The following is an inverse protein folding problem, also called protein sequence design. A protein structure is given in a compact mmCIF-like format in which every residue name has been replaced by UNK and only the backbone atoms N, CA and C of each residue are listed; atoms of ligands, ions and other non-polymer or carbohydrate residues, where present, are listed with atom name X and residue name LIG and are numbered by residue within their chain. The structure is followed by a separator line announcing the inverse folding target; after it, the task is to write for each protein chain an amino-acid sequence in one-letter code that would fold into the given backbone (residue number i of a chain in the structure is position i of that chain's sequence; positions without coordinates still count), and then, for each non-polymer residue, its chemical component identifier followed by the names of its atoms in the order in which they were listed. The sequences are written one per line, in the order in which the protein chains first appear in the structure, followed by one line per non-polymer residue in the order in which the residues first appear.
data_IF_622880458462
#
_entry.id   IF_622880458462
#
_cell.length_a   1.000
_cell.length_b   1.000
_cell.length_c   1.000
_cell.angle_alpha   90.00
_cell.angle_beta   90.00
_cell.angle_gamma   90.00
#
_symmetry.space_group_name_H-M   'P 1'
#
loop_
_entity.id
_entity.type
_entity.pdbx_description
1 polymer ?
#
# COMPACT_ATOMS: atom_id res chain seq x y z
N UNK A 1 2.60 -5.96 19.39
CA UNK A 1 2.96 -5.05 17.98
C UNK A 1 2.22 -4.61 17.19
N UNK A 2 1.69 -3.73 16.85
CA UNK A 2 1.07 -3.17 15.54
C UNK A 2 2.20 -2.45 14.93
N UNK A 3 2.50 -2.75 13.00
CA UNK A 3 2.90 -2.09 12.35
C UNK A 3 2.22 -1.78 11.11
N UNK A 4 2.65 -0.32 10.64
CA UNK A 4 1.93 -0.06 9.27
C UNK A 4 3.40 -0.10 8.84
N UNK A 5 3.48 -0.91 7.48
CA UNK A 5 3.94 -0.52 6.07
C UNK A 5 3.07 0.15 5.67
N UNK A 6 4.43 0.91 4.50
CA UNK A 6 4.20 2.05 3.57
C UNK A 6 4.88 2.05 2.37
N UNK A 7 4.77 1.66 1.59
CA UNK A 7 5.81 1.60 0.01
C UNK A 7 5.56 2.70 -0.91
N UNK A 8 7.30 3.36 -1.14
CA UNK A 8 6.63 4.59 -2.14
C UNK A 8 7.91 4.52 -2.66
N UNK A 9 8.39 3.17 -2.98
CA UNK A 9 9.71 3.28 -3.53
C UNK A 9 9.74 3.49 -5.45
N UNK A 10 8.37 3.59 -6.31
CA UNK A 10 7.85 4.01 -7.27
C UNK A 10 8.89 5.14 -7.75
N UNK A 11 9.58 5.00 -9.48
CA UNK A 11 9.71 5.96 -9.97
C UNK A 11 8.78 7.24 -10.42
N UNK A 12 7.59 7.68 -9.93
CA UNK A 12 6.55 8.54 -9.97
C UNK A 12 6.66 9.02 -11.74
N UNK A 13 6.62 8.27 -12.94
CA UNK A 13 6.81 8.47 -13.99
C UNK A 13 5.59 8.93 -14.59
N UNK A 14 4.25 8.79 -14.19
CA UNK A 14 2.93 9.63 -14.53
C UNK A 14 2.85 11.05 -13.99
N UNK A 15 3.56 10.86 -12.48
CA UNK A 15 3.00 12.15 -12.27
C UNK A 15 4.40 13.53 -12.56
N UNK A 16 5.64 12.88 -13.05
CA UNK A 16 6.49 13.61 -13.12
C UNK A 16 6.74 13.90 -15.28
N UNK A 17 5.47 13.09 -15.53
CA UNK A 17 5.58 13.47 -16.81
C UNK A 17 5.90 14.93 -17.61
N UNK A 18 6.49 15.41 -18.52
CA UNK A 18 6.82 16.22 -19.59
C UNK A 18 7.63 17.19 -18.44
N UNK A 19 8.10 16.56 -16.96
CA UNK A 19 9.12 17.30 -16.57
C UNK A 19 10.43 17.05 -16.57
N UNK A 20 11.26 18.11 -16.72
CA UNK A 20 12.62 17.79 -17.08
C UNK A 20 13.38 16.92 -15.33
N UNK A 21 14.49 16.02 -16.38
CA UNK A 21 15.12 15.16 -14.85
C UNK A 21 15.44 15.76 -13.41
N UNK A 22 16.10 17.26 -13.85
CA UNK A 22 16.22 18.11 -12.30
C UNK A 22 15.17 18.24 -11.50
N UNK A 23 14.07 18.30 -12.10
CA UNK A 23 12.61 18.92 -11.34
C UNK A 23 12.05 17.50 -10.85
N UNK A 24 12.12 16.17 -11.17
CA UNK A 24 11.68 15.14 -11.00
C UNK A 24 11.35 15.17 -9.48
N UNK A 25 10.75 15.20 -9.27
CA UNK A 25 10.32 14.49 -7.64
C UNK A 25 9.25 13.15 -7.05
N UNK A 26 9.89 12.81 -5.81
CA UNK A 26 9.14 11.40 -5.55
C UNK A 26 7.94 12.19 -5.53
N UNK A 27 6.59 11.56 -5.83
CA UNK A 27 5.32 12.03 -5.76
C UNK A 27 4.83 12.22 -4.24
N UNK A 28 5.20 11.21 -3.37
CA UNK A 28 4.43 11.16 -1.94
C UNK A 28 4.83 12.33 -1.07
N UNK A 29 6.11 12.91 -1.51
CA UNK A 29 6.98 14.72 -1.30
C UNK A 29 6.56 15.89 -1.85
N UNK A 30 5.56 15.24 -2.88
CA UNK A 30 5.25 16.78 -3.48
C UNK A 30 4.27 17.37 -2.73
N UNK A 31 4.13 18.78 -2.45
CA UNK A 31 3.29 20.19 -2.26
C UNK A 31 3.64 21.14 -2.99
N UNK A 32 2.67 22.49 -2.71
CA UNK A 32 2.96 23.24 -3.39
C UNK A 32 3.84 24.39 -2.31
N UNK A 33 2.77 24.80 -1.46
CA UNK A 33 3.64 25.85 -0.02
C UNK A 33 3.94 25.04 1.24
N UNK A 34 3.11 23.98 1.67
CA UNK A 34 3.46 23.45 3.40
C UNK A 34 3.54 22.31 2.81
N UNK A 35 4.97 22.17 3.43
CA UNK A 35 5.52 20.49 3.41
C UNK A 35 4.87 19.68 4.64
N UNK A 36 3.68 20.50 5.04
CA UNK A 36 2.83 19.21 5.79
C UNK A 36 1.59 18.96 4.90
N UNK A 37 1.65 19.44 3.51
CA UNK A 37 0.71 18.82 2.70
C UNK A 37 1.32 17.69 1.66
N UNK A 38 1.66 16.60 2.09
CA UNK A 38 2.58 15.75 1.10
C UNK A 38 1.15 14.41 1.81
N UNK A 39 1.46 13.36 0.56
CA UNK A 39 0.70 12.29 0.84
C UNK A 39 1.26 11.43 1.99
N UNK A 40 2.72 11.96 2.41
CA UNK A 40 3.00 10.58 2.92
C UNK A 40 3.21 11.12 4.22
N UNK A 41 2.97 12.76 4.77
CA UNK A 41 2.71 13.44 5.56
C UNK A 41 1.48 12.69 6.64
N UNK A 42 0.31 13.20 5.42
CA UNK A 42 -0.95 12.74 5.84
C UNK A 42 -1.22 10.99 6.45
N UNK A 43 -0.48 10.26 5.73
CA UNK A 43 -0.05 8.90 5.97
C UNK A 43 0.42 8.37 7.13
N UNK A 44 1.12 9.29 7.40
CA UNK A 44 2.21 8.93 8.62
C UNK A 44 0.89 9.83 10.21
N UNK A 45 0.78 10.70 9.89
CA UNK A 45 -0.66 11.24 10.70
C UNK A 45 -1.55 10.38 11.16
N UNK A 46 -2.28 9.58 10.31
CA UNK A 46 -2.88 8.41 10.35
C UNK A 46 -2.59 7.14 10.85
N UNK A 47 -1.30 6.87 10.60
CA UNK A 47 -0.46 5.83 11.40
C UNK A 47 0.15 5.87 12.45
N UNK A 48 -0.26 7.13 13.11
CA UNK A 48 0.07 6.92 14.66
C UNK A 48 0.43 5.99 15.56
N UNK A 49 -1.05 5.49 15.72
CA UNK A 49 -1.65 5.20 16.64
C UNK A 49 -0.39 3.01 17.07
N UNK A 50 0.45 2.48 15.50
CA UNK A 50 0.76 2.01 15.23
C UNK A 50 2.32 2.13 16.48
N UNK A 51 2.94 1.18 16.89
CA UNK A 51 4.03 1.17 16.98
C UNK A 51 5.56 1.31 16.66
N UNK A 52 5.38 0.64 15.33
CA UNK A 52 6.19 1.17 14.35
C UNK A 52 5.74 1.46 13.42
N UNK A 53 6.25 2.16 12.34
CA UNK A 53 6.13 2.29 10.77
C UNK A 53 7.08 1.91 10.08
N UNK A 54 7.16 1.22 8.90
CA UNK A 54 8.08 0.55 8.18
C UNK A 54 7.86 1.39 6.81
N UNK A 55 8.63 2.12 6.50
CA UNK A 55 8.48 3.20 5.10
C UNK A 55 9.73 2.48 3.97
N UNK A 56 9.34 2.01 3.03
CA UNK A 56 10.11 1.28 1.96
C UNK A 56 10.16 2.36 1.00
N UNK A 57 11.54 3.02 0.71
CA UNK A 57 11.47 3.97 -0.59
C UNK A 57 12.54 3.20 -1.43
N UNK A 58 12.99 3.96 -2.70
CA UNK A 58 14.06 3.54 -3.37
C UNK A 58 14.00 4.86 -4.33
N UNK A 59 13.58 5.28 -5.39
CA UNK A 59 13.47 6.43 -6.04
C UNK A 59 13.72 7.79 -5.37
N UNK A 60 14.82 8.21 -5.61
CA UNK A 60 15.05 9.75 -4.34
C UNK A 60 15.05 8.78 -3.08
N UNK A 61 15.65 8.57 -2.59
CA UNK A 61 15.39 7.70 -1.31
C UNK A 61 16.25 8.68 -0.61
N UNK A 62 17.36 9.36 -1.03
CA UNK A 62 18.03 10.44 0.66
C UNK A 62 17.00 12.13 0.26
N UNK A 63 15.95 11.75 -0.81
CA UNK A 63 14.74 12.93 -0.74
C UNK A 63 13.66 13.09 0.57
N UNK A 64 13.78 11.40 0.61
CA UNK A 64 12.81 10.65 1.66
C UNK A 64 13.13 10.97 2.91
N UNK A 65 14.72 10.38 3.25
CA UNK A 65 15.22 10.32 4.30
C UNK A 65 15.53 12.06 5.12
N UNK A 66 15.95 13.10 4.06
CA UNK A 66 15.85 14.83 4.34
C UNK A 66 14.04 14.99 4.59
N UNK A 67 13.22 14.70 3.98
CA UNK A 67 12.10 14.86 4.25
C UNK A 67 11.36 14.45 5.74
N UNK A 68 11.75 13.55 5.97
CA UNK A 68 11.66 12.92 7.73
C UNK A 68 12.44 13.62 8.43
N UNK A 69 13.32 14.09 7.90
CA UNK A 69 14.38 14.56 9.12
C UNK A 69 13.69 16.08 9.28
N UNK A 70 13.17 16.84 8.34
CA UNK A 70 13.61 18.39 8.52
C UNK A 70 11.62 18.48 8.85
N UNK A 71 10.73 17.83 8.40
CA UNK A 71 9.23 18.04 8.23
C UNK A 71 8.54 16.84 9.03
N UNK A 72 9.19 16.10 9.35
CA UNK A 72 8.30 14.93 10.76
C UNK A 72 8.49 15.21 11.78
N UNK A 73 7.44 15.01 13.03
CA UNK A 73 7.84 15.48 14.46
C UNK A 73 8.63 14.47 14.97
N UNK A 74 9.56 14.62 16.07
CA UNK A 74 10.07 13.36 16.59
C UNK A 74 9.45 12.48 17.27
N UNK A 75 8.10 12.40 17.65
CA UNK A 75 7.45 11.37 18.02
C UNK A 75 7.34 10.44 17.28
N UNK A 76 7.15 10.74 15.90
CA UNK A 76 6.63 10.15 14.34
C UNK A 76 7.99 9.33 14.38
N UNK A 77 9.08 9.88 14.26
CA UNK A 77 10.35 9.68 13.57
C UNK A 77 10.99 8.47 14.69
N UNK A 78 11.00 8.36 15.70
CA UNK A 78 10.66 7.59 16.71
C UNK A 78 10.42 5.84 16.69
N UNK A 79 9.05 5.73 15.81
CA UNK A 79 8.50 5.06 15.38
C UNK A 79 8.89 4.46 14.09
N UNK A 80 9.15 5.52 12.82
CA UNK A 80 9.99 5.28 12.01
C UNK A 80 10.82 4.35 11.57
N UNK A 81 11.00 3.29 10.61
CA UNK A 81 11.96 2.33 10.49
C UNK A 81 12.13 2.21 8.62
N UNK A 82 13.15 3.03 7.92
CA UNK A 82 13.41 3.59 6.76
C UNK A 82 14.38 2.02 6.29
N UNK A 83 13.72 1.47 4.85
CA UNK A 83 14.05 0.46 4.21
C UNK A 83 14.58 1.10 3.38
N UNK A 84 15.64 0.51 2.32
CA UNK A 84 15.91 0.79 0.67
C UNK A 84 15.80 0.19 0.10
N UNK A 85 15.01 -0.01 -0.98
CA UNK A 85 14.36 -0.75 -2.06
C UNK A 85 15.53 -0.56 -3.15
N UNK A 86 16.42 -1.18 -3.10
CA UNK A 86 18.05 -0.90 -4.08
C UNK A 86 16.97 -1.74 -5.75
N UNK A 87 16.21 -2.80 -5.93
CA UNK A 87 16.01 -3.35 -6.74
C UNK A 87 14.51 -2.18 -7.17
N UNK A 88 14.83 -0.90 -6.96
CA UNK A 88 13.11 -0.01 -7.23
C UNK A 88 12.63 0.08 -8.57
N UNK A 89 13.55 -0.15 -9.98
CA UNK A 89 13.73 0.04 -11.26
C UNK A 89 13.51 -1.47 -12.07
N UNK A 90 14.12 -2.12 -11.65
CA UNK A 90 14.09 -3.57 -12.14
C UNK A 90 12.95 -4.94 -11.39
N UNK A 91 12.72 -4.34 -10.39
CA UNK A 91 11.72 -5.54 -10.01
C UNK A 91 10.63 -4.73 -9.56
N UNK A 92 8.87 -5.40 -9.69
CA UNK A 92 7.89 -5.18 -9.65
C UNK A 92 7.58 -4.30 -7.94
N UNK A 93 6.66 -3.88 -6.95
CA UNK A 93 5.86 -3.40 -6.40
C UNK A 93 5.93 -4.23 -4.88
N UNK A 94 6.24 -6.06 -5.39
CA UNK A 94 6.26 -6.73 -4.62
C UNK A 94 7.56 -6.75 -3.76
N UNK A 95 8.68 -6.83 -4.59
CA UNK A 95 9.81 -6.69 -3.84
C UNK A 95 9.97 -5.34 -2.67
N UNK A 96 9.00 -4.29 -3.18
CA UNK A 96 8.70 -3.48 -1.88
C UNK A 96 8.53 -3.99 -1.00
N UNK A 97 7.09 -4.56 -0.83
CA UNK A 97 6.02 -5.47 0.01
C UNK A 97 6.60 -6.36 0.86
N UNK A 98 7.67 -7.26 0.22
CA UNK A 98 8.84 -8.05 0.54
C UNK A 98 9.57 -7.57 1.64
N UNK A 99 10.72 -6.49 1.46
CA UNK A 99 11.50 -5.69 2.29
C UNK A 99 10.37 -5.42 3.61
N UNK A 100 9.87 -4.77 3.21
CA UNK A 100 8.75 -4.29 4.25
C UNK A 100 8.40 -5.07 5.14
N UNK A 101 7.71 -6.68 4.83
CA UNK A 101 7.75 -7.80 5.69
C UNK A 101 8.35 -8.26 6.21
N UNK A 102 9.55 -8.18 5.88
CA UNK A 102 10.93 -9.13 5.83
C UNK A 102 11.65 -7.99 7.17
N UNK A 103 11.92 -6.77 7.42
CA UNK A 103 11.43 -5.96 7.84
C UNK A 103 11.05 -5.92 9.59
N UNK A 104 9.46 -5.88 9.07
CA UNK A 104 8.45 -6.41 9.99
C UNK A 104 8.62 -7.46 11.14
N UNK A 105 8.93 -8.64 10.14
CA UNK A 105 9.10 -9.71 10.84
C UNK A 105 10.48 -10.16 11.53
N UNK A 106 11.37 -9.60 11.17
CA UNK A 106 13.13 -10.04 11.86
C UNK A 106 13.09 -8.88 12.57
N UNK A 107 12.93 -7.75 12.60
CA UNK A 107 13.88 -6.73 13.33
C UNK A 107 12.93 -6.21 14.38
N UNK A 108 11.64 -6.89 14.74
CA UNK A 108 10.56 -6.58 16.06
C UNK A 108 10.02 -7.82 16.03
N UNK A 109 9.53 -8.02 17.51
CA UNK A 109 9.27 -8.68 18.36
C UNK A 109 7.62 -8.74 18.54
N UNK A 110 6.84 -9.89 18.37
CA UNK A 110 5.59 -9.88 19.62
C UNK A 110 5.06 -8.60 18.52
N UNK A 111 4.81 -9.10 17.36
CA UNK A 111 4.40 -8.34 15.79
C UNK A 111 2.61 -9.04 16.15
N UNK A 112 1.40 -8.58 16.33
CA UNK A 112 0.19 -8.84 16.15
C UNK A 112 -0.25 -8.52 15.09
N UNK A 113 -0.12 -7.33 14.28
CA UNK A 113 -0.88 -7.42 12.90
C UNK A 113 0.06 -6.55 12.63
N UNK A 114 0.13 -6.19 10.82
CA UNK A 114 0.38 -5.19 9.86
C UNK A 114 -0.44 -4.91 9.27
N UNK A 115 -0.37 -3.41 9.32
CA UNK A 115 -1.21 -2.86 8.06
C UNK A 115 -0.66 -2.63 7.30
N UNK A 116 -0.45 -2.78 5.77
CA UNK A 116 -0.06 -2.63 4.70
C UNK A 116 -0.75 -1.57 3.55
N UNK A 117 -0.16 -0.19 3.44
CA UNK A 117 -1.03 0.58 2.96
C UNK A 117 0.14 0.82 1.69
N UNK A 118 -0.58 1.60 0.45
CA UNK A 118 0.42 1.87 -0.76
C UNK A 118 0.23 3.52 -0.49
N UNK A 119 1.96 4.18 -0.48
CA UNK A 119 2.04 4.96 -0.12
C UNK A 119 1.80 6.40 -1.19
N UNK A 120 0.33 5.96 -2.13
CA UNK A 120 0.57 7.06 -3.09
C UNK A 120 -1.20 7.33 -3.10
N UNK A 121 -1.81 6.25 -1.96
CA UNK A 121 -3.06 6.68 -1.50
C UNK A 121 -3.63 7.78 -0.68
N UNK A 122 -4.64 8.39 -0.60
CA UNK A 122 -5.49 9.30 0.39
C UNK A 122 -7.03 8.51 0.33
N UNK A 123 -6.92 8.04 1.63
CA UNK A 123 -7.87 7.27 2.00
C UNK A 123 -8.89 7.93 3.43
N UNK A 124 -10.04 8.68 3.10
CA UNK A 124 -10.67 9.31 4.20
C UNK A 124 -10.20 9.00 5.73
N UNK A 125 -10.55 9.22 6.69
CA UNK A 125 -10.12 9.03 8.55
C UNK A 125 -10.69 8.08 9.01
N UNK A 126 -12.19 8.44 8.34
CA UNK A 126 -13.59 7.47 9.02
C UNK A 126 -13.23 5.90 8.69
N UNK A 127 -12.87 5.70 7.07
CA UNK A 127 -12.58 4.52 6.48
C UNK A 127 -11.23 3.96 7.17
N UNK A 128 -10.13 4.99 7.31
CA UNK A 128 -8.51 4.16 7.74
C UNK A 128 -9.11 3.59 9.29
N UNK A 129 -9.78 4.58 10.05
CA UNK A 129 -9.99 3.80 11.17
C UNK A 129 -10.89 2.99 11.29
N UNK A 130 -11.98 2.25 10.31
CA UNK A 130 -12.31 0.87 10.27
C UNK A 130 -11.39 0.00 10.27
N UNK A 131 -10.66 0.12 9.32
CA UNK A 131 -9.21 -0.89 9.19
C UNK A 131 -8.58 -1.23 10.33
N UNK A 132 -8.31 0.02 10.67
CA UNK A 132 -7.12 -0.02 11.94
C UNK A 132 -8.59 -0.77 13.14
N UNK A 133 -9.39 -0.70 13.47
CA UNK A 133 -10.31 -1.24 14.47
C UNK A 133 -10.88 -2.87 14.12
N UNK A 134 -10.96 -3.21 13.14
CA UNK A 134 -10.80 -4.73 12.79
C UNK A 134 -9.77 -5.53 13.43
N UNK A 135 -10.71 -6.82 14.36
CA UNK A 135 -9.96 -7.39 14.80
C UNK A 135 -9.28 -8.73 13.87
N UNK A 136 -10.17 -8.09 12.86
CA UNK A 136 -9.87 -9.75 11.69
C UNK A 136 -8.91 -9.00 10.91
N UNK A 137 -8.12 -10.46 9.77
CA UNK A 137 -7.43 -9.35 8.40
C UNK A 137 -8.25 -9.34 7.24
N UNK A 138 -7.87 -7.99 7.06
CA UNK A 138 -8.43 -6.69 6.13
C UNK A 138 -8.22 -6.93 4.55
N UNK A 139 -9.44 -6.91 3.63
CA UNK A 139 -9.39 -6.36 2.35
C UNK A 139 -10.30 -5.17 2.47
N UNK A 140 -9.72 -4.91 2.04
CA UNK A 140 -10.66 -3.17 0.96
C UNK A 140 -11.32 -3.26 -0.19
N UNK A 141 -11.59 -2.45 -0.42
CA UNK A 141 -12.14 -1.94 -1.58
C UNK A 141 -13.07 -0.34 -1.63
N UNK A 142 -12.77 -0.28 -2.91
CA UNK A 142 -13.32 1.35 -3.15
C UNK A 142 -14.81 1.15 -4.06
N UNK A 143 -14.94 2.52 -3.83
CA UNK A 143 -16.61 2.44 -4.76
C UNK A 143 -16.28 3.15 -6.55
N UNK A 144 -15.21 3.46 -6.94
CA UNK A 144 -14.91 3.47 -8.31
C UNK A 144 -15.15 2.35 -9.35
N UNK A 145 -15.21 3.36 -10.52
CA UNK A 145 -15.66 2.40 -11.32
C UNK A 145 -14.56 1.34 -11.66
N UNK A 146 -14.79 -0.28 -12.31
CA UNK A 146 -14.02 -0.66 -12.41
C UNK A 146 -13.63 -0.57 -13.88
N UNK A 147 -12.66 -0.21 -14.62
CA UNK A 147 -12.01 -0.07 -15.68
C UNK A 147 -11.33 -1.54 -16.31
N UNK A 148 -11.29 -2.16 -16.84
CA UNK A 148 -10.57 -3.38 -17.43
C UNK A 148 -8.88 -3.38 -17.51
N UNK A 149 -8.48 -2.17 -17.98
CA UNK A 149 -7.37 -1.53 -18.33
C UNK A 149 -6.81 -1.17 -17.17
N UNK A 150 -7.38 -1.07 -15.83
CA UNK A 150 -6.89 0.02 -15.21
C UNK A 150 -7.12 -0.31 -13.77
N UNK A 151 -7.89 -1.46 -13.17
CA UNK A 151 -8.47 -1.61 -11.91
C UNK A 151 -7.46 -2.35 -11.69
N UNK A 152 -7.01 -2.53 -10.08
CA UNK A 152 -6.74 -3.83 -9.34
C UNK A 152 -8.11 -4.63 -9.18
N UNK A 153 -8.68 -5.68 -9.64
CA UNK A 153 -9.99 -6.01 -9.21
C UNK A 153 -9.81 -7.24 -7.74
N UNK A 154 -10.76 -6.75 -6.75
CA UNK A 154 -10.65 -7.85 -6.11
C UNK A 154 -12.11 -8.74 -6.41
N UNK A 155 -12.55 -10.07 -6.57
CA UNK A 155 -13.87 -10.62 -6.38
C UNK A 155 -13.67 -12.12 -5.68
N UNK A 156 -14.87 -12.46 -5.31
CA UNK A 156 -15.15 -13.39 -4.60
C UNK A 156 -16.08 -14.65 -5.35
N UNK A 157 -15.09 -15.44 -5.64
CA UNK A 157 -15.41 -16.44 -6.03
C UNK A 157 -17.08 -17.36 -5.78
N UNK A 158 -16.92 -18.89 -6.46
CA UNK A 158 -18.58 -19.31 -5.81
C UNK A 158 -18.16 -20.43 -4.57
N UNK A 159 -16.50 -20.49 -4.40
CA UNK A 159 -16.15 -21.17 -3.27
C UNK A 159 -15.98 -20.16 -1.90
N UNK A 160 -16.31 -18.71 -2.15
CA UNK A 160 -16.45 -17.88 -1.35
C UNK A 160 -14.95 -17.80 -1.03
N UNK A 161 -14.32 -17.83 -1.87
CA UNK A 161 -12.70 -17.51 -1.71
C UNK A 161 -12.64 -15.79 -2.52
N UNK A 162 -11.68 -15.28 -1.63
CA UNK A 162 -11.16 -13.32 -2.26
C UNK A 162 -10.19 -13.64 -3.11
N UNK A 163 -10.20 -13.68 -4.72
CA UNK A 163 -9.02 -13.12 -5.50
C UNK A 163 -8.62 -12.22 -6.32
N UNK A 164 -7.38 -11.65 -6.56
CA UNK A 164 -7.09 -10.53 -7.13
C UNK A 164 -6.92 -11.10 -8.80
N UNK A 165 -7.44 -9.73 -9.47
CA UNK A 165 -7.21 -10.21 -10.92
C UNK A 165 -6.21 -8.45 -11.68
N UNK A 166 -5.36 -8.69 -11.65
CA UNK A 166 -4.63 -7.29 -12.33
C UNK A 166 -3.87 -7.88 -13.24
N UNK A 167 -3.56 -7.21 -14.37
CA UNK A 167 -2.67 -7.09 -15.55
C UNK A 167 -1.72 -6.02 -15.83
N UNK A 168 -0.82 -5.95 -15.39
CA UNK A 168 0.82 -5.37 -14.75
C UNK A 168 0.96 -4.38 -16.62
N UNK A 169 0.49 -5.15 -17.66
CA UNK A 169 0.56 -4.62 -18.75
C UNK A 169 -0.56 -3.93 -19.62
N UNK A 170 -1.23 -3.64 -18.86
CA UNK A 170 -2.24 -2.59 -18.45
C UNK A 170 -3.58 -2.70 -20.01
N UNK A 171 -3.44 -4.29 -20.60
CA UNK A 171 -4.31 -5.11 -21.17
C UNK A 171 -5.88 -5.08 -20.07
N UNK A 172 -6.37 -5.81 -21.67
CA UNK A 172 -7.89 -5.64 -20.62
C UNK A 172 -7.77 -7.03 -19.70
N UNK A 173 -8.57 -6.71 -18.57
CA UNK A 173 -8.53 -8.16 -17.59
C UNK A 173 -9.59 -9.00 -18.08
N UNK A 174 -9.37 -9.81 -17.72
CA UNK A 174 -10.32 -11.46 -18.10
C UNK A 174 -10.57 -12.14 -17.09
N UNK A 175 -11.78 -12.21 -16.69
CA UNK A 175 -12.13 -13.52 -15.94
C UNK A 175 -11.90 -14.91 -16.20
N UNK A 176 -11.72 -15.71 -15.94
CA UNK A 176 -11.56 -16.76 -15.80
C UNK A 176 -12.33 -17.80 -15.58
N UNK A 177 -13.22 -17.44 -14.33
CA UNK A 177 -14.58 -18.11 -13.40
C UNK A 177 -15.05 -17.32 -13.38
N UNK A 178 -16.56 -18.09 -13.00
CA UNK A 178 -17.67 -17.15 -12.06
C UNK A 178 -17.46 -16.94 -10.75
N UNK A 179 -17.69 -15.65 -10.58
CA UNK A 179 -17.81 -14.76 -9.34
C UNK A 179 -19.11 -14.48 -8.66
N UNK A 180 -19.09 -14.28 -7.74
CA UNK A 180 -20.40 -13.94 -6.87
C UNK A 180 -20.67 -12.58 -7.14
N UNK A 181 -19.12 -12.06 -6.59
CA UNK A 181 -19.23 -10.38 -6.42
C UNK A 181 -17.53 -9.89 -6.85
N UNK A 182 -17.56 -8.44 -7.29
CA UNK A 182 -16.76 -7.75 -7.84
C UNK A 182 -16.31 -6.50 -7.03
N UNK A 183 -15.14 -6.13 -6.50
CA UNK A 183 -15.08 -4.86 -6.37
C UNK A 183 -13.11 -4.42 -7.12
N UNK A 184 -13.19 -3.05 -7.09
CA UNK A 184 -12.41 -2.45 -7.27
C UNK A 184 -11.74 -1.89 -5.97
N UNK A 185 -10.26 -2.66 -6.01
CA UNK A 185 -9.51 -2.65 -4.70
C UNK A 185 -9.37 -1.29 -4.22
N UNK A 186 -8.96 -1.47 -2.78
CA UNK A 186 -8.78 -0.77 -2.15
C UNK A 186 -7.18 -0.05 -1.94
N UNK A 187 -6.77 -1.01 -2.28
CA UNK A 187 -4.93 -1.17 -2.30
C UNK A 187 -4.31 -1.01 -0.23
N UNK A 188 -5.26 -1.48 0.66
CA UNK A 188 -4.72 -1.45 1.91
C UNK A 188 -5.42 -2.97 2.24
N UNK A 189 -4.76 -3.38 3.07
CA UNK A 189 -4.79 -4.71 3.46
C UNK A 189 -4.34 -4.84 4.97
N UNK A 190 -4.96 -5.54 5.96
CA UNK A 190 -4.40 -6.54 6.87
C UNK A 190 -3.97 -7.35 7.39
N UNK A 191 -3.23 -7.43 7.89
CA UNK A 191 -2.21 -9.29 8.53
C UNK A 191 -2.32 -9.84 9.54
N UNK A 192 -3.15 -10.46 10.40
CA UNK A 192 -3.33 -11.10 11.60
C UNK A 192 -2.48 -12.47 12.11
N UNK A 193 -1.86 -13.31 10.83
CA UNK A 193 -0.98 -13.96 11.27
C UNK A 193 0.16 -14.16 10.68
N UNK A 194 1.34 -13.92 11.53
CA UNK A 194 2.49 -13.66 10.91
C UNK A 194 2.97 -14.71 10.79
N UNK A 195 2.95 -15.92 11.01
CA UNK A 195 3.19 -16.84 10.25
C UNK A 195 3.18 -17.33 9.22
N UNK A 196 1.71 -17.24 8.53
CA UNK A 196 0.81 -17.24 7.04
C UNK A 196 1.65 -16.02 6.52
N UNK A 197 1.89 -15.37 6.98
CA UNK A 197 2.58 -13.91 6.26
C UNK A 197 4.50 -14.19 6.23
N UNK A 198 5.09 -14.57 6.84
CA UNK A 198 6.18 -15.03 6.73
C UNK A 198 6.51 -15.96 5.59
N UNK A 199 5.48 -17.56 5.42
CA UNK A 199 5.30 -18.34 4.38
C UNK A 199 5.03 -17.50 3.16
N UNK A 200 3.87 -16.64 3.41
CA UNK A 200 3.95 -15.71 1.78
C UNK A 200 4.89 -15.04 1.25
N UNK A 201 5.57 -14.57 1.89
CA UNK A 201 6.84 -13.72 1.86
C UNK A 201 8.28 -14.30 1.30
N UNK A 202 8.58 -15.21 2.07
CA UNK A 202 9.17 -16.55 1.75
C UNK A 202 8.80 -17.18 0.02
N UNK A 203 7.77 -17.16 -0.04
CA UNK A 203 7.12 -18.06 -1.17
C UNK A 203 7.57 -16.72 -2.42
N UNK A 204 7.12 -15.98 -1.99
CA UNK A 204 7.42 -15.06 -2.98
C UNK A 204 8.87 -14.55 -3.44
N UNK A 205 10.01 -14.58 -3.14
CA UNK A 205 11.14 -14.65 -2.86
C UNK A 205 11.48 -15.67 -3.30
N UNK A 206 11.29 -16.90 -3.07
CA UNK A 206 12.01 -17.63 -3.86
C UNK A 206 11.33 -18.11 -5.12
N UNK A 207 10.51 -17.57 -5.77
CA UNK A 207 9.63 -17.95 -6.43
C UNK A 207 8.73 -17.28 -7.53
N UNK A 208 8.23 -16.22 -7.42
CA UNK A 208 7.93 -14.99 -8.05
C UNK A 208 8.45 -13.43 -7.56
N UNK A 209 9.87 -13.51 -7.60
CA UNK A 209 10.01 -12.36 -7.29
C UNK A 209 9.75 -10.99 -7.67
N UNK A 210 9.57 -11.16 -9.33
CA UNK A 210 9.40 -10.12 -10.34
C UNK A 210 8.25 -9.86 -9.90
N UNK A 211 7.01 -10.12 -9.34
CA UNK A 211 5.88 -10.10 -9.66
C UNK A 211 5.20 -8.79 -8.64
N UNK A 212 4.03 -8.39 -8.56
CA UNK A 212 3.31 -7.55 -7.59
C UNK A 212 3.63 -7.73 -6.41
N UNK A 213 3.00 -6.94 -5.33
CA UNK A 213 2.99 -7.21 -4.49
C UNK A 213 1.26 -7.83 -4.08
N UNK A 214 0.85 -8.10 -5.12
CA UNK A 214 -0.38 -8.97 -5.09
C UNK A 214 -0.10 -10.35 -5.06
N UNK A 215 0.77 -10.82 -5.30
CA UNK A 215 1.52 -12.27 -5.38
C UNK A 215 1.52 -13.02 -3.65
N UNK A 216 2.27 -11.69 -3.08
CA UNK A 216 2.41 -12.17 -1.64
C UNK A 216 1.21 -11.92 -1.04
N UNK A 217 -0.21 -10.62 -0.92
CA UNK A 217 -1.13 -10.53 -0.74
C UNK A 217 -2.22 -11.83 -0.85
N UNK A 218 -2.13 -11.97 -2.20
CA UNK A 218 -2.82 -13.49 -2.94
C UNK A 218 -2.27 -14.44 -2.12
N UNK A 219 -0.91 -15.28 -1.62
CA UNK A 219 -0.77 -16.18 -1.13
C UNK A 219 -1.18 -16.28 0.12
N UNK A 220 -0.85 -15.35 1.01
CA UNK A 220 -1.40 -14.98 2.21
C UNK A 220 -3.04 -15.18 2.48
N UNK A 221 -3.66 -14.75 1.47
CA UNK A 221 -4.81 -14.82 1.65
C UNK A 221 -5.49 -16.55 1.44
N UNK A 222 -4.95 -17.04 0.45
CA UNK A 222 -5.05 -18.10 0.31
C UNK A 222 -4.47 -19.31 0.92
N UNK A 223 -3.62 -18.90 2.19
CA UNK A 223 -3.59 -19.74 3.12
C UNK A 223 -4.34 -19.95 4.28
N UNK A 224 -5.34 -18.63 4.63
CA UNK A 224 -6.18 -19.01 5.52
C UNK A 224 -7.28 -20.06 5.71
N UNK A 225 -7.44 -20.47 6.52
CA UNK A 225 -8.34 -21.37 6.39
C UNK A 225 -10.07 -21.52 6.47
N UNK A 226 -10.43 -20.36 7.16
CA UNK A 226 -11.74 -19.71 7.18
C UNK A 226 -11.76 -18.02 6.72
N UNK A 227 -12.49 -18.56 5.89
CA UNK A 227 -13.24 -16.81 5.33
C UNK A 227 -13.94 -15.90 6.21
N UNK A 228 -14.15 -16.77 7.42
CA UNK A 228 -14.82 -15.90 8.49
C UNK A 228 -13.76 -14.95 9.71
N UNK A 229 -12.51 -15.22 9.47
CA UNK A 229 -11.49 -14.73 9.53
C UNK A 229 -11.02 -13.28 8.68
N UNK A 230 -12.03 -12.92 8.03
CA UNK A 230 -11.84 -11.73 6.80
C UNK A 230 -12.27 -11.23 6.74
N UNK A 231 -12.21 -9.65 7.03
CA UNK A 231 -13.33 -8.41 6.53
C UNK A 231 -13.00 -8.06 5.68
N UNK A 232 -14.02 -7.77 5.29
CA UNK A 232 -14.18 -6.68 3.52
C UNK A 232 -14.47 -5.25 4.26
N UNK A 233 -13.80 -4.40 3.74
CA UNK A 233 -13.86 -2.88 4.17
C UNK A 233 -14.21 -2.25 2.83
N UNK A 234 -15.74 -1.18 3.00
CA UNK A 234 -15.46 -0.49 1.96
C UNK A 234 -14.66 1.15 2.41
N UNK A 235 -13.64 1.61 1.87
CA UNK A 235 -13.86 2.65 1.53
C UNK A 235 -14.55 3.98 1.32
N UNK A 236 -14.87 4.59 1.68
CA UNK A 236 -15.80 5.85 1.12
C UNK A 236 -15.51 6.73 0.48
N UNK A 237 -13.97 7.23 0.67
CA UNK A 237 -13.25 8.12 -0.14
C UNK A 237 -11.56 7.36 -0.47
N UNK A 238 -11.20 7.58 -1.37
CA UNK A 238 -10.32 6.63 -1.53
C UNK A 238 -9.67 7.38 -3.62
N UNK A 239 -8.68 7.72 -2.86
CA UNK A 239 -7.81 8.27 -4.12
C UNK A 239 -6.87 7.44 -4.72
N UNK A 240 -6.52 7.36 -5.53
CA UNK A 240 -4.51 7.17 -6.08
C UNK A 240 -4.25 8.05 -6.56
N UNK A 241 -2.96 8.98 -6.27
CA UNK A 241 -2.53 9.91 -6.92
C UNK A 241 -1.35 9.55 -7.96
N UNK A 242 -1.66 9.25 -8.64
CA UNK A 242 -0.89 8.91 -10.21
C UNK A 242 -0.36 10.32 -10.76
N UNK A 243 -1.11 11.72 -10.70
CA UNK A 243 -1.08 12.29 -11.54
C UNK A 243 -0.75 13.78 -10.72
N UNK A 244 -0.43 15.00 -10.83
CA UNK A 244 -0.52 16.05 -10.13
C UNK A 244 -2.32 16.70 -10.05
N UNK A 245 -2.99 16.33 -10.98
CA UNK A 245 -4.25 16.93 -11.35
C UNK A 245 -4.58 15.98 -9.95
N UNK A 246 -4.72 14.62 -9.92
CA UNK A 246 -4.96 13.80 -8.67
C UNK A 246 -4.23 14.43 -6.79
N UNK A 247 -3.42 15.08 -7.23
CA UNK A 247 -2.75 15.84 -5.88
C UNK A 247 -3.43 17.00 -5.88
N UNK A 248 -4.15 17.88 -6.53
CA UNK A 248 -5.28 18.90 -6.25
C UNK A 248 -5.87 18.34 -5.82
N UNK A 249 -6.84 17.57 -6.59
CA UNK A 249 -8.34 16.96 -6.27
C UNK A 249 -8.01 16.48 -4.34
N UNK A 250 -6.71 15.68 -3.81
CA UNK A 250 -6.55 15.66 -2.74
C UNK A 250 -6.60 16.72 -1.64
N UNK A 251 -6.47 17.33 -2.18
CA UNK A 251 -5.48 18.57 -1.50
C UNK A 251 -6.70 19.31 -1.06
N UNK A 252 -8.11 19.66 -1.85
CA UNK A 252 -8.44 20.36 -1.84
C UNK A 252 -9.70 19.48 -0.94
N UNK A 253 -9.42 18.21 -0.34
CA UNK A 253 -10.21 17.35 0.89
C UNK A 253 -9.46 17.36 1.99
N UNK A 254 -8.08 17.88 2.15
CA UNK A 254 -7.17 18.04 3.65
C UNK A 254 -7.78 19.19 4.26
N UNK A 255 -8.29 20.35 3.01
CA UNK A 255 -8.49 22.14 3.31
C UNK A 255 -10.06 22.08 4.08
N UNK A 256 -10.85 20.85 3.88
CA UNK A 256 -12.15 20.94 4.49
C UNK A 256 -12.17 20.25 5.54
#
# INVERSE_FOLDING_TARGET
MKIVIITVAGVSSRFNKDISDEEKILKCLYYDENPQDTLIYHMLKKSRYADKIVIVGGYKYSDLENYIDEHVSLDLKDKINLVFNDHYSDLSSGYSLYLGNDSALNNFTDVDEILFVEGDLDIDDESFLKVIKSEKNVLTFNHEPIYSNKAVVLYQNENDEYKYLFNSDHGLLKMTESFKAIFNSGQTWKFRDMELLKIANDNFYENIIEDTNLGIIQKYFDLLENSDDIEIIGLNRWVNCNTREDYKLIKNYWEK
#
